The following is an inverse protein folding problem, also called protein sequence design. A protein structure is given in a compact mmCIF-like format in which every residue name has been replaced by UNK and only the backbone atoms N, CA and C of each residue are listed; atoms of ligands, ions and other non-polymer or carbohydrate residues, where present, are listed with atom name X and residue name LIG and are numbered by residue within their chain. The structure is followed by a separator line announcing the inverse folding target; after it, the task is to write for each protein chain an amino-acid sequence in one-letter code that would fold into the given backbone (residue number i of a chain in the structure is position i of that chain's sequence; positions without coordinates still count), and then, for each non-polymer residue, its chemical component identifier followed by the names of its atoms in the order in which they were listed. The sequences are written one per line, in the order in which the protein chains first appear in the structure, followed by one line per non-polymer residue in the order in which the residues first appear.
data_IF_915588237043
#
_entry.id   IF_915588237043
#
_cell.length_a   1.000
_cell.length_b   1.000
_cell.length_c   1.000
_cell.angle_alpha   90.00
_cell.angle_beta   90.00
_cell.angle_gamma   90.00
#
_symmetry.space_group_name_H-M   'P 1'
#
loop_
_entity.id
_entity.type
_entity.pdbx_description
1 polymer ?
#
# COMPACT_ATOMS: atom_id res chain seq x y z
N UNK A 1 -21.91 10.82 0.84
CA UNK A 1 -20.95 11.39 0.89
C UNK A 1 -19.85 10.60 0.77
N UNK A 2 -19.60 9.76 -0.56
CA UNK A 2 -18.45 8.76 -0.37
C UNK A 2 -17.75 8.59 -1.75
N UNK A 3 -18.73 9.23 -2.85
CA UNK A 3 -18.11 8.96 -4.42
C UNK A 3 -16.65 10.34 -4.63
N UNK A 4 -16.91 11.61 -4.03
CA UNK A 4 -15.95 12.46 -3.98
C UNK A 4 -14.54 11.93 -3.26
N UNK A 5 -14.52 11.76 -1.97
CA UNK A 5 -14.08 11.03 -1.19
C UNK A 5 -12.91 9.86 -1.71
N UNK A 6 -13.48 8.97 -2.94
CA UNK A 6 -13.21 8.34 -3.26
C UNK A 6 -12.44 8.49 -4.88
N UNK A 7 -13.16 9.51 -5.76
CA UNK A 7 -12.55 9.95 -6.38
C UNK A 7 -11.12 10.61 -6.38
N UNK A 8 -11.03 11.50 -4.93
CA UNK A 8 -10.02 12.19 -4.54
C UNK A 8 -8.54 11.28 -4.17
N UNK A 9 -9.52 10.02 -3.25
CA UNK A 9 -8.47 8.64 -3.20
C UNK A 9 -7.34 8.71 -4.73
N UNK A 10 -8.49 8.20 -5.14
CA UNK A 10 -7.72 7.77 -6.94
C UNK A 10 -7.11 8.64 -7.33
N UNK A 11 -7.20 10.19 -7.21
CA UNK A 11 -6.24 11.14 -7.42
C UNK A 11 -5.12 10.69 -7.31
N UNK A 12 -5.08 10.97 -5.78
CA UNK A 12 -3.98 11.03 -4.93
C UNK A 12 -3.28 9.70 -4.50
N UNK A 13 -3.79 8.81 -5.07
CA UNK A 13 -2.93 7.51 -5.10
C UNK A 13 -2.30 7.36 -6.47
N UNK A 14 -3.13 7.70 -7.36
CA UNK A 14 -2.57 8.09 -9.35
C UNK A 14 -1.45 8.80 -9.05
N UNK A 15 -1.51 10.18 -8.59
CA UNK A 15 -0.03 11.04 -8.09
C UNK A 15 0.98 10.32 -7.53
N UNK A 16 0.61 9.57 -5.88
CA UNK A 16 1.63 8.84 -5.20
C UNK A 16 2.50 8.00 -6.14
N UNK A 17 1.66 6.98 -7.14
CA UNK A 17 2.47 5.80 -8.10
C UNK A 17 3.23 6.64 -9.16
N UNK A 18 2.90 7.72 -9.75
CA UNK A 18 3.74 8.35 -10.55
C UNK A 18 5.06 8.90 -10.41
N UNK A 19 4.86 9.76 -8.77
CA UNK A 19 5.99 10.44 -8.05
C UNK A 19 7.03 9.13 -7.55
N UNK A 20 7.07 7.92 -7.25
CA UNK A 20 7.03 6.41 -7.04
C UNK A 20 8.11 5.94 -8.29
N UNK A 21 7.52 6.11 -9.66
CA UNK A 21 7.69 5.67 -10.73
C UNK A 21 8.98 7.21 -11.30
N UNK A 22 8.57 8.34 -11.13
CA UNK A 22 9.03 9.06 -11.61
C UNK A 22 10.98 8.91 -10.78
N UNK A 23 10.64 9.06 -9.77
CA UNK A 23 12.18 8.82 -8.51
C UNK A 23 13.01 7.76 -9.28
N UNK A 24 12.45 6.66 -9.75
CA UNK A 24 13.08 5.27 -10.26
C UNK A 24 13.82 5.44 -11.66
N UNK A 25 13.36 6.76 -12.22
CA UNK A 25 13.30 6.66 -13.80
C UNK A 25 14.51 7.79 -13.82
N UNK A 26 14.42 8.61 -13.15
CA UNK A 26 15.54 9.54 -12.84
C UNK A 26 16.68 9.18 -12.24
N UNK A 27 16.90 8.07 -11.65
CA UNK A 27 18.56 7.13 -11.09
C UNK A 27 18.40 8.08 -10.06
N UNK A 28 17.41 8.64 -9.15
CA UNK A 28 17.58 8.81 -7.71
C UNK A 28 17.35 8.43 -6.53
N UNK A 29 17.80 6.85 -7.06
CA UNK A 29 17.68 5.52 -5.97
C UNK A 29 18.47 6.37 -4.73
N UNK A 30 20.09 7.08 -5.18
CA UNK A 30 20.87 7.37 -3.95
C UNK A 30 19.73 8.07 -2.57
N UNK A 31 18.77 9.16 -3.31
CA UNK A 31 18.49 9.53 -2.03
C UNK A 31 16.85 8.97 -1.98
N UNK A 32 16.61 7.87 -2.07
CA UNK A 32 15.39 6.88 -2.05
C UNK A 32 14.90 6.63 -0.62
N UNK A 33 16.25 6.46 0.38
CA UNK A 33 16.28 6.97 2.39
C UNK A 33 15.48 8.41 2.31
N UNK A 34 15.97 8.99 2.31
CA UNK A 34 15.17 10.65 2.43
C UNK A 34 13.69 10.20 1.63
N UNK A 35 13.46 10.18 0.37
CA UNK A 35 11.83 9.93 0.15
C UNK A 35 11.37 9.22 1.52
N UNK A 36 11.61 8.18 1.44
CA UNK A 36 10.86 6.93 2.29
C UNK A 36 10.50 7.50 3.80
N UNK A 37 11.82 8.04 4.29
CA UNK A 37 11.61 9.21 5.51
C UNK A 37 10.93 10.41 5.14
N UNK A 38 10.39 10.88 4.57
CA UNK A 38 9.70 12.01 3.98
C UNK A 38 8.15 11.56 3.98
N UNK A 39 8.00 10.04 3.33
CA UNK A 39 6.93 9.54 3.16
C UNK A 39 6.34 9.24 4.50
N UNK A 40 6.86 8.63 5.19
CA UNK A 40 6.69 7.89 6.81
C UNK A 40 6.48 9.52 7.63
N UNK A 41 7.27 10.80 7.94
CA UNK A 41 7.04 11.35 8.71
C UNK A 41 6.03 12.19 8.30
N UNK A 42 5.76 12.79 7.50
CA UNK A 42 4.46 13.61 7.04
C UNK A 42 3.58 13.12 7.28
N UNK A 43 2.71 11.84 7.56
CA UNK A 43 1.85 11.58 7.85
C UNK A 43 2.13 11.01 9.28
N UNK A 44 3.35 11.04 10.18
CA UNK A 44 3.21 10.95 11.40
C UNK A 44 3.30 12.04 12.16
N UNK A 45 3.71 13.87 11.84
CA UNK A 45 3.38 14.77 11.84
C UNK A 45 2.36 15.50 11.79
N UNK A 46 1.88 15.24 10.78
CA UNK A 46 0.07 15.42 10.67
C UNK A 46 -0.79 14.80 11.58
N UNK A 47 -0.77 13.53 11.87
CA UNK A 47 -1.05 12.54 12.52
C UNK A 47 -0.93 13.32 14.15
N UNK A 48 0.07 13.96 14.62
CA UNK A 48 0.53 14.19 16.04
C UNK A 48 -0.10 15.64 15.89
N UNK A 49 -0.49 16.24 15.39
CA UNK A 49 -0.78 17.67 15.03
C UNK A 49 -2.56 17.29 15.18
N UNK A 50 -2.88 16.52 14.26
CA UNK A 50 -4.43 16.64 14.52
C UNK A 50 -4.77 15.73 15.87
N UNK A 51 -4.04 14.76 16.34
CA UNK A 51 -4.21 14.28 17.87
C UNK A 51 -4.03 15.31 18.75
N UNK A 52 -3.42 15.80 19.09
CA UNK A 52 -3.35 17.72 19.55
C UNK A 52 -4.49 18.21 19.65
N UNK A 53 -5.08 18.87 17.93
CA UNK A 53 -5.84 19.06 17.96
C UNK A 53 -7.44 19.02 18.40
N UNK A 54 -7.47 17.58 18.21
CA UNK A 54 -8.42 17.43 18.31
C UNK A 54 -9.00 16.69 19.87
N UNK A 55 -8.00 16.93 20.96
CA UNK A 55 -8.22 16.17 22.05
C UNK A 55 -8.04 14.79 22.09
N UNK A 56 -8.01 13.61 21.36
CA UNK A 56 -8.21 12.47 21.16
C UNK A 56 -7.21 12.23 21.91
N UNK A 57 -7.30 10.93 23.15
CA UNK A 57 -6.63 10.24 23.14
C UNK A 57 -5.78 8.93 22.78
N UNK A 58 -4.74 8.92 22.24
CA UNK A 58 -4.43 7.64 21.84
C UNK A 58 -4.05 6.53 23.13
N UNK A 59 -4.65 5.43 22.42
CA UNK A 59 -4.63 4.01 23.67
C UNK A 59 -3.37 3.64 23.89
N UNK A 60 -2.80 3.27 24.19
CA UNK A 60 -1.27 2.38 24.03
C UNK A 60 -1.62 1.08 23.20
N UNK A 61 -3.24 0.81 23.01
CA UNK A 61 -3.40 -0.26 21.77
C UNK A 61 -3.41 0.39 20.54
N UNK A 62 -3.61 1.47 20.43
CA UNK A 62 -3.84 2.70 18.79
C UNK A 62 -2.08 2.71 18.59
N UNK A 63 -1.61 2.64 19.59
CA UNK A 63 0.01 3.36 19.13
C UNK A 63 0.62 1.74 18.81
N UNK A 64 0.46 0.49 19.44
CA UNK A 64 1.33 -0.63 19.20
C UNK A 64 0.40 -1.18 17.96
N UNK A 65 -0.39 -0.85 17.63
CA UNK A 65 -1.65 -1.14 16.42
C UNK A 65 -1.16 -0.41 15.17
N UNK A 66 -0.74 1.46 15.46
CA UNK A 66 0.16 1.93 14.41
C UNK A 66 1.42 1.66 14.38
N UNK A 67 2.53 1.47 15.34
CA UNK A 67 3.80 1.35 15.35
C UNK A 67 4.24 -0.63 14.39
N UNK A 68 3.34 -1.73 14.35
CA UNK A 68 3.18 -2.43 13.31
C UNK A 68 2.87 -2.13 12.24
N UNK A 69 1.61 -1.48 12.09
CA UNK A 69 1.27 -0.79 10.70
C UNK A 69 2.13 -0.18 9.71
N UNK A 70 3.07 0.57 10.62
CA UNK A 70 4.38 1.17 9.85
C UNK A 70 4.91 0.61 9.49
N UNK A 71 5.76 0.05 10.45
CA UNK A 71 6.30 -1.30 10.56
C UNK A 71 6.01 -2.18 9.06
N UNK A 72 5.11 -2.61 9.36
CA UNK A 72 4.73 -3.55 7.89
C UNK A 72 4.68 -2.97 6.70
N UNK A 73 4.21 -1.48 6.72
CA UNK A 73 4.30 -0.31 5.70
C UNK A 73 5.66 0.19 5.48
N UNK A 74 6.87 0.10 6.50
CA UNK A 74 8.06 0.26 5.41
C UNK A 74 8.95 -1.00 5.01
N UNK A 75 8.31 -2.17 5.81
CA UNK A 75 9.16 -3.54 5.00
C UNK A 75 8.50 -3.35 3.66
N UNK A 76 7.28 -3.25 3.62
CA UNK A 76 6.61 -3.65 1.71
C UNK A 76 7.10 -2.38 1.25
N UNK A 77 7.20 -1.54 1.26
CA UNK A 77 7.82 -0.61 0.51
C UNK A 77 9.54 -0.90 0.46
N UNK A 78 10.52 -1.42 1.47
CA UNK A 78 11.58 -2.15 0.93
C UNK A 78 11.70 -3.14 -0.05
N UNK A 79 10.73 -3.63 0.10
CA UNK A 79 10.82 -5.25 0.04
C UNK A 79 10.04 -4.75 -2.22
N UNK A 80 9.56 -3.93 -2.04
CA UNK A 80 8.70 -3.63 -3.45
C UNK A 80 10.28 -3.14 -4.06
N UNK A 81 10.79 -1.68 -3.47
CA UNK A 81 11.61 -1.29 -4.00
C UNK A 81 13.03 -2.61 -4.61
N UNK A 82 13.37 -3.31 -3.52
CA UNK A 82 14.20 -4.14 -4.09
C UNK A 82 13.71 -5.40 -5.44
N UNK A 83 12.34 -5.66 -5.11
CA UNK A 83 11.68 -6.31 -6.05
C UNK A 83 12.02 -5.63 -7.83
N UNK A 84 12.19 -4.63 -7.60
CA UNK A 84 12.09 -3.60 -8.94
C UNK A 84 13.39 -3.19 -9.20
N UNK A 85 14.57 -3.48 -9.02
CA UNK A 85 15.90 -3.49 -9.25
C UNK A 85 16.41 -4.56 -9.66
N UNK A 86 15.97 -5.88 -8.88
CA UNK A 86 15.96 -7.16 -9.47
C UNK A 86 14.89 -7.60 -10.82
N UNK A 87 13.81 -7.19 -10.88
CA UNK A 87 12.59 -7.38 -11.87
C UNK A 87 12.15 -6.36 -12.68
N UNK A 88 11.79 -6.33 -13.89
CA UNK A 88 11.24 -5.42 -14.31
C UNK A 88 9.78 -4.26 -13.82
N UNK A 89 10.25 -3.82 -13.85
CA UNK A 89 8.70 -2.87 -12.97
C UNK A 89 7.49 -3.34 -13.77
N UNK A 90 7.46 -3.80 -14.79
CA UNK A 90 6.35 -4.23 -15.69
C UNK A 90 5.94 -5.26 -14.63
N UNK A 91 6.53 -6.13 -14.27
CA UNK A 91 5.97 -8.21 -13.75
C UNK A 91 5.39 -7.17 -12.49
N UNK A 92 6.76 -6.56 -11.72
CA UNK A 92 6.39 -6.17 -10.28
C UNK A 92 5.13 -5.12 -9.61
N UNK A 93 4.84 -4.27 -10.69
CA UNK A 93 3.60 -3.46 -10.21
C UNK A 93 2.43 -4.02 -10.09
N UNK A 94 2.25 -4.88 -11.78
CA UNK A 94 0.86 -6.74 -11.44
C UNK A 94 0.73 -7.08 -10.24
N UNK A 95 2.09 -7.48 -9.91
CA UNK A 95 2.00 -9.23 -9.14
C UNK A 95 2.15 -8.28 -7.59
N UNK A 96 2.19 -6.98 -7.42
CA UNK A 96 2.13 -6.40 -6.09
C UNK A 96 1.16 -6.20 -6.28
N UNK A 97 0.24 -5.69 -7.30
CA UNK A 97 -1.40 -4.77 -7.22
C UNK A 97 -1.96 -6.41 -6.99
N UNK A 98 -2.02 -7.29 -7.35
CA UNK A 98 -3.37 -8.25 -7.59
C UNK A 98 -2.42 -9.40 -6.54
N UNK A 99 -1.44 -9.83 -6.36
CA UNK A 99 -0.90 -10.38 -5.08
C UNK A 99 -1.65 -9.97 -4.03
N UNK A 100 -1.57 -8.42 -3.48
CA UNK A 100 -2.43 -7.68 -2.43
C UNK A 100 -3.63 -7.89 -2.54
N UNK A 101 -3.97 -8.05 -3.50
CA UNK A 101 -5.98 -8.61 -3.87
C UNK A 101 -6.19 -9.92 -3.25
N UNK A 102 -5.19 -10.80 -3.74
CA UNK A 102 -5.69 -12.49 -3.26
C UNK A 102 -5.20 -12.30 -1.78
N UNK A 103 -3.82 -12.26 -1.15
CA UNK A 103 -3.65 -11.93 0.11
C UNK A 103 -4.66 -11.23 0.71
N UNK A 104 -5.06 -10.34 0.84
CA UNK A 104 -6.15 -9.19 1.08
C UNK A 104 -7.68 -10.40 1.28
N UNK A 105 -7.68 -11.02 0.42
CA UNK A 105 -9.40 -11.61 0.26
C UNK A 105 -8.87 -13.11 0.98
N UNK A 106 -7.53 -13.65 1.09
CA UNK A 106 -7.85 -14.58 1.63
C UNK A 106 -7.81 -14.17 3.11
N UNK A 107 -6.98 -13.55 3.36
CA UNK A 107 -7.05 -12.71 5.28
C UNK A 107 -8.30 -12.40 5.56
N UNK A 108 -8.78 -12.08 4.83
CA UNK A 108 -10.46 -11.55 5.10
C UNK A 108 -11.42 -12.60 5.23
N UNK A 109 -10.96 -13.52 4.46
CA UNK A 109 -11.84 -15.73 4.72
C UNK A 109 -11.64 -15.66 5.61
N UNK A 110 -10.11 -16.17 6.09
CA UNK A 110 -9.80 -16.51 7.38
C UNK A 110 -10.04 -15.54 8.43
N UNK A 111 -9.87 -14.51 8.58
CA UNK A 111 -9.96 -13.53 9.80
C UNK A 111 -10.82 -13.52 10.13
N UNK A 112 -12.09 -13.03 8.96
CA UNK A 112 -13.48 -12.29 9.33
C UNK A 112 -14.53 -13.60 9.20
N UNK A 113 -14.10 -14.64 8.30
CA UNK A 113 -14.60 -15.99 7.98
C UNK A 113 -16.03 -15.53 6.95
N UNK A 114 -15.47 -13.90 5.85
CA UNK A 114 -16.44 -13.62 5.63
C UNK A 114 -17.28 -14.96 3.93
N UNK A 115 -17.91 -14.67 3.55
CA UNK A 115 -18.19 -15.79 1.91
C UNK A 115 -18.54 -14.49 0.84
N UNK A 116 -17.75 -14.90 0.77
CA UNK A 116 -17.15 -14.32 -0.79
C UNK A 116 -18.15 -14.40 -1.48
N UNK A 117 -18.46 -13.53 -2.50
CA UNK A 117 -19.49 -13.12 -3.59
C UNK A 117 -18.90 -14.11 -4.75
N UNK A 118 -19.92 -14.32 -5.91
CA UNK A 118 -19.04 -15.41 -7.09
C UNK A 118 -18.31 -14.37 -8.13
N UNK A 119 -18.97 -13.49 -7.98
CA UNK A 119 -17.96 -12.04 -8.24
C UNK A 119 -16.87 -12.12 -8.17
N UNK A 120 -16.47 -11.66 -6.13
CA UNK A 120 -14.87 -11.51 -5.82
C UNK A 120 -14.26 -12.95 -6.01
N UNK A 121 -15.05 -14.30 -6.18
CA UNK A 121 -14.25 -15.48 -6.53
C UNK A 121 -13.64 -15.33 -7.80
N UNK A 122 -14.58 -15.11 -9.15
CA UNK A 122 -14.46 -14.62 -10.16
C UNK A 122 -12.94 -13.46 -10.29
N UNK A 123 -12.52 -12.54 -9.57
CA UNK A 123 -12.07 -11.46 -9.65
C UNK A 123 -10.27 -12.03 -9.04
N UNK A 124 -10.86 -13.03 -7.95
CA UNK A 124 -9.19 -13.56 -7.32
C UNK A 124 -8.66 -14.22 -8.08
N UNK A 125 -9.70 -15.55 -9.34
CA UNK A 125 -9.55 -16.56 -9.82
C UNK A 125 -8.57 -15.70 -11.52
N UNK A 126 -9.69 -14.66 -12.07
CA UNK A 126 -8.51 -14.03 -13.28
C UNK A 126 -7.45 -13.13 -12.44
N UNK A 127 -7.21 -12.81 -11.35
CA UNK A 127 -6.09 -12.22 -10.98
C UNK A 127 -4.72 -13.03 -11.20
N UNK A 128 -5.03 -14.50 -10.48
CA UNK A 128 -4.06 -15.36 -10.61
C UNK A 128 -3.32 -15.54 -12.01
N UNK A 129 -4.42 -15.76 -12.60
CA UNK A 129 -4.65 -16.33 -13.90
C UNK A 129 -3.71 -14.84 -14.78
N UNK A 130 -3.92 -13.94 -14.50
CA UNK A 130 -3.06 -12.46 -14.87
C UNK A 130 -1.71 -12.60 -14.36
N UNK A 131 -1.75 -13.08 -12.92
CA UNK A 131 0.12 -13.21 -12.44
C UNK A 131 0.24 -14.25 -13.00
N UNK A 132 0.08 -15.22 -13.32
CA UNK A 132 0.59 -16.48 -14.05
C UNK A 132 1.28 -15.90 -15.42
N UNK A 133 0.04 -15.04 -16.37
CA UNK A 133 0.44 -15.38 -18.12
C UNK A 133 1.34 -13.75 -17.90
N UNK A 134 1.78 -13.07 -16.80
CA UNK A 134 2.94 -12.29 -16.54
C UNK A 134 3.85 -12.75 -16.18
N UNK A 135 4.29 -13.89 -16.33
CA UNK A 135 5.84 -14.24 -16.66
C UNK A 135 5.52 -14.88 -17.49
#
# INVERSE_FOLDING_TARGET
MSLVLLLIAFVLSGMLHVSNKALHEMGLDTHRDIYTLMYYACPMVLGAILLRTRGEKSTASDRRIGLFMGFCGALSLIFMLIAIEHLPGIVVFPVRSLGNLVVTAAFSLIAWRERLSKSQWLGITLAIIAIWLIY
#
